data_IF_188430906128
#
_entry.id   IF_188430906128
#
_cell.length_a   1.000
_cell.length_b   1.000
_cell.length_c   1.000
_cell.angle_alpha   90.00
_cell.angle_beta   90.00
_cell.angle_gamma   90.00
#
_symmetry.space_group_name_H-M   'P 1'
#
loop_
_entity.id
_entity.type
_entity.pdbx_description
1 polymer ?
#
# COMPACT_ATOMS: atom_id res chain seq x y z
N UNK A 1 57.38 8.35 -33.41
CA UNK A 1 57.32 8.00 -32.16
C UNK A 1 56.26 6.96 -31.84
N UNK A 2 56.22 5.82 -31.01
CA UNK A 2 54.46 5.03 -30.72
C UNK A 2 54.17 5.58 -29.62
N UNK A 3 52.89 6.11 -30.07
CA UNK A 3 51.94 6.71 -29.10
C UNK A 3 51.30 5.54 -28.19
N UNK A 4 52.05 5.37 -26.75
CA UNK A 4 51.25 4.23 -25.98
C UNK A 4 49.94 4.81 -25.54
N UNK A 5 48.74 4.09 -26.08
CA UNK A 5 47.23 4.24 -25.80
C UNK A 5 47.45 4.09 -24.48
N UNK A 6 46.89 4.42 -23.16
CA UNK A 6 46.28 4.57 -22.38
C UNK A 6 45.15 3.82 -21.76
N UNK A 7 45.27 2.01 -22.15
CA UNK A 7 44.74 1.35 -21.64
C UNK A 7 43.97 1.51 -20.21
N UNK A 8 42.78 1.15 -20.09
CA UNK A 8 42.30 0.88 -18.06
C UNK A 8 42.89 0.04 -17.95
N UNK A 9 43.34 0.17 -16.46
CA UNK A 9 43.71 -0.70 -15.59
C UNK A 9 43.30 -1.93 -15.34
N UNK A 10 43.62 -3.07 -15.02
CA UNK A 10 42.64 -4.17 -14.75
C UNK A 10 41.27 -4.13 -13.81
N UNK A 11 41.86 -3.52 -12.83
CA UNK A 11 41.44 -2.35 -11.65
C UNK A 11 40.27 -1.66 -11.52
N UNK A 12 40.52 -0.42 -12.91
CA UNK A 12 39.80 0.34 -13.43
C UNK A 12 38.12 -0.52 -14.30
N UNK A 13 38.65 -1.47 -14.92
CA UNK A 13 38.07 -2.29 -15.54
C UNK A 13 36.74 -2.84 -14.74
N UNK A 14 37.35 -3.46 -13.31
CA UNK A 14 36.45 -3.76 -12.68
C UNK A 14 35.91 -3.39 -11.71
N UNK A 15 36.66 -1.88 -11.14
CA UNK A 15 35.08 -0.72 -10.45
C UNK A 15 34.25 -0.69 -11.87
N UNK A 16 34.42 -0.03 -12.57
CA UNK A 16 33.61 0.26 -13.88
C UNK A 16 32.85 -0.95 -13.94
N UNK A 17 32.69 -2.32 -13.99
CA UNK A 17 31.49 -3.09 -14.26
C UNK A 17 30.84 -3.36 -12.98
N UNK A 18 31.56 -3.33 -11.87
CA UNK A 18 31.31 -3.35 -10.47
C UNK A 18 29.75 -2.32 -10.93
N UNK A 19 30.34 -1.06 -10.82
CA UNK A 19 28.94 0.47 -11.09
C UNK A 19 28.37 -0.23 -11.77
N UNK A 20 28.75 -0.75 -13.05
CA UNK A 20 27.28 -1.14 -14.66
C UNK A 20 26.56 -2.32 -13.98
N UNK A 21 27.08 -3.38 -13.33
CA UNK A 21 26.08 -4.75 -12.22
C UNK A 21 25.44 -3.94 -11.48
N UNK A 22 25.50 -2.88 -10.32
CA UNK A 22 24.87 -2.37 -9.66
C UNK A 22 23.68 -1.45 -10.08
N UNK A 23 24.25 -0.56 -11.32
CA UNK A 23 23.23 -0.02 -11.71
C UNK A 23 22.05 -0.74 -13.10
N UNK A 24 22.24 -1.85 -13.32
CA UNK A 24 21.93 -3.10 -13.88
C UNK A 24 20.92 -3.24 -13.03
N UNK A 25 21.43 -4.08 -11.75
CA UNK A 25 20.72 -4.35 -10.23
C UNK A 25 19.28 -3.26 -10.07
N UNK A 26 19.86 -1.81 -9.98
CA UNK A 26 18.77 -1.19 -9.42
C UNK A 26 17.58 -1.01 -11.02
N UNK A 27 17.88 -0.77 -12.07
CA UNK A 27 17.59 -0.64 -13.26
C UNK A 27 15.99 -2.17 -13.58
N UNK A 28 16.59 -3.38 -12.98
CA UNK A 28 15.59 -4.88 -12.95
C UNK A 28 14.87 -4.62 -12.11
N UNK A 29 15.36 -4.05 -10.68
CA UNK A 29 14.59 -3.68 -9.66
C UNK A 29 13.05 -3.13 -9.99
N UNK A 30 13.49 -1.93 -10.24
CA UNK A 30 12.61 -1.17 -10.37
C UNK A 30 11.69 -1.38 -12.00
N UNK A 31 11.70 -2.25 -12.77
CA UNK A 31 11.05 -3.09 -13.59
C UNK A 31 10.73 -4.11 -13.22
N UNK A 32 10.88 -4.78 -11.74
CA UNK A 32 10.27 -5.66 -11.12
C UNK A 32 9.22 -4.81 -10.23
N UNK A 33 9.50 -4.26 -9.64
CA UNK A 33 8.10 -3.50 -8.15
C UNK A 33 7.52 -2.73 -9.65
N UNK A 34 7.26 -2.29 -10.26
CA UNK A 34 6.61 -1.78 -11.34
C UNK A 34 5.99 -2.71 -12.10
N UNK A 35 5.92 -4.29 -12.18
CA UNK A 35 5.49 -4.70 -13.18
C UNK A 35 3.87 -4.95 -12.61
N UNK A 36 3.14 -4.28 -13.79
CA UNK A 36 1.65 -4.34 -13.88
C UNK A 36 1.11 -5.61 -15.27
N UNK A 37 0.62 -6.84 -14.91
CA UNK A 37 0.33 -8.19 -15.27
C UNK A 37 -0.20 -7.41 -16.77
N UNK A 38 -0.81 -6.35 -16.65
CA UNK A 38 -1.46 -5.90 -18.33
C UNK A 38 -0.18 -5.63 -19.09
N UNK A 39 0.53 -5.06 -18.44
CA UNK A 39 1.85 -4.65 -19.28
C UNK A 39 2.25 -5.97 -20.27
N UNK A 40 1.93 -6.22 -21.34
CA UNK A 40 1.86 -7.14 -22.34
C UNK A 40 2.69 -6.77 -23.60
N UNK A 41 3.75 -7.20 -23.54
CA UNK A 41 4.62 -6.69 -24.73
C UNK A 41 5.05 -7.05 -26.38
N UNK A 42 3.72 -5.93 -26.44
CA UNK A 42 2.76 -6.11 -27.75
C UNK A 42 3.49 -5.10 -28.99
N UNK A 43 5.17 -5.82 -28.97
CA UNK A 43 5.82 -4.89 -30.09
C UNK A 43 5.95 -3.59 -29.28
N UNK A 44 6.38 -2.24 -30.23
CA UNK A 44 6.83 -1.08 -29.73
C UNK A 44 5.72 -0.42 -30.19
N UNK A 45 4.48 -0.83 -29.44
CA UNK A 45 3.50 -0.29 -29.48
C UNK A 45 3.10 0.88 -28.00
N UNK A 46 3.20 2.10 -28.11
CA UNK A 46 3.08 3.10 -27.12
C UNK A 46 2.18 2.99 -26.29
N UNK A 47 0.84 1.96 -26.48
CA UNK A 47 -0.17 2.40 -25.38
C UNK A 47 0.86 2.60 -24.11
N UNK A 48 -0.44 3.10 -23.14
CA UNK A 48 -0.09 3.44 -21.81
C UNK A 48 0.60 2.70 -20.95
N UNK A 49 2.16 2.96 -20.83
CA UNK A 49 2.71 1.46 -19.96
C UNK A 49 2.90 2.19 -18.19
N UNK A 50 2.29 1.47 -17.44
CA UNK A 50 2.61 1.76 -15.84
C UNK A 50 3.86 1.47 -15.49
N UNK A 51 4.85 0.74 -15.99
CA UNK A 51 6.39 0.00 -16.10
C UNK A 51 7.07 1.49 -15.64
N UNK A 52 7.60 1.40 -14.33
CA UNK A 52 8.31 2.92 -14.16
C UNK A 52 9.59 3.16 -15.19
N UNK A 53 9.82 1.71 -15.23
CA UNK A 53 11.40 1.79 -16.80
C UNK A 53 11.08 1.65 -18.03
N UNK A 54 9.68 1.68 -18.00
CA UNK A 54 8.98 2.07 -19.42
C UNK A 54 8.67 0.62 -20.31
N UNK A 55 8.96 0.82 -21.75
CA UNK A 55 8.88 -0.32 -22.65
C UNK A 55 9.88 -1.39 -22.16
N UNK A 56 11.53 -1.35 -21.67
CA UNK A 56 12.31 -1.88 -21.22
C UNK A 56 11.92 -2.49 -20.14
N UNK A 57 11.57 -1.91 -19.22
CA UNK A 57 11.00 -2.50 -17.86
C UNK A 57 9.97 -3.62 -18.45
N UNK A 58 8.74 -3.32 -18.93
CA UNK A 58 7.94 -4.10 -19.15
C UNK A 58 8.54 -5.73 -19.73
N UNK A 59 9.59 -5.32 -20.96
CA UNK A 59 10.42 -6.72 -21.69
C UNK A 59 11.45 -7.02 -20.35
N UNK A 60 11.57 -6.83 -19.33
CA UNK A 60 12.85 -7.18 -18.66
C UNK A 60 11.48 -8.38 -17.40
N UNK A 61 10.49 -7.61 -16.72
CA UNK A 61 9.59 -8.02 -15.65
C UNK A 61 8.75 -8.69 -16.33
N UNK A 62 8.46 -9.10 -17.76
CA UNK A 62 8.18 -10.52 -18.04
C UNK A 62 8.77 -11.27 -18.35
N UNK A 63 9.79 -11.40 -18.89
CA UNK A 63 11.23 -12.35 -19.18
C UNK A 63 11.17 -12.93 -17.83
N UNK A 64 11.10 -11.97 -16.62
CA UNK A 64 11.29 -12.84 -14.96
C UNK A 64 10.50 -13.13 -14.45
N UNK A 65 9.40 -12.88 -14.56
CA UNK A 65 8.21 -12.74 -13.96
C UNK A 65 7.45 -13.97 -14.38
N UNK A 66 7.04 -14.19 -15.58
CA UNK A 66 5.66 -14.85 -16.68
C UNK A 66 7.41 -15.65 -17.37
N UNK A 67 8.13 -15.82 -17.70
CA UNK A 67 8.69 -16.43 -18.28
C UNK A 67 9.22 -17.27 -17.52
N UNK A 68 10.42 -17.09 -16.38
CA UNK A 68 11.32 -17.55 -15.72
C UNK A 68 10.89 -18.11 -14.26
N UNK A 69 10.97 -17.12 -13.36
CA UNK A 69 11.04 -17.87 -11.95
C UNK A 69 9.79 -17.53 -11.28
N UNK A 70 8.45 -16.39 -11.75
CA UNK A 70 7.68 -15.92 -11.00
C UNK A 70 8.15 -14.51 -10.40
N UNK A 71 7.52 -14.62 -8.76
CA UNK A 71 7.96 -13.80 -7.66
C UNK A 71 8.95 -14.08 -7.97
N UNK A 72 9.81 -15.36 -7.07
CA UNK A 72 10.97 -15.67 -6.89
C UNK A 72 12.21 -14.67 -7.51
N UNK A 73 12.05 -14.30 -8.30
CA UNK A 73 12.51 -13.71 -9.77
C UNK A 73 13.25 -12.35 -8.88
N UNK A 74 12.96 -11.81 -8.11
CA UNK A 74 12.85 -10.64 -7.13
C UNK A 74 14.02 -10.77 -6.65
N UNK A 75 15.33 -12.25 -6.11
CA UNK A 75 16.40 -12.27 -5.84
C UNK A 75 17.32 -11.72 -7.44
N UNK A 76 17.06 -11.92 -8.17
CA UNK A 76 18.35 -11.63 -9.62
C UNK A 76 18.18 -9.76 -9.31
N UNK A 77 17.76 -9.15 -8.95
CA UNK A 77 18.61 -7.15 -8.83
C UNK A 77 19.05 -7.30 -7.54
N UNK A 78 19.04 -8.28 -6.88
CA UNK A 78 19.87 -8.14 -5.37
C UNK A 78 21.18 -8.88 -5.46
N UNK A 79 20.95 -9.93 -6.59
CA UNK A 79 22.39 -10.63 -7.08
C UNK A 79 23.33 -9.86 -7.81
N UNK A 80 22.40 -8.97 -8.71
CA UNK A 80 23.40 -8.56 -9.54
C UNK A 80 24.39 -7.28 -8.69
N UNK A 81 23.51 -6.32 -7.86
CA UNK A 81 23.84 -5.47 -7.17
C UNK A 81 24.87 -6.04 -6.18
N UNK A 82 24.52 -7.46 -5.73
CA UNK A 82 25.94 -8.09 -4.68
C UNK A 82 26.97 -8.25 -6.13
N UNK A 83 26.60 -8.62 -6.89
CA UNK A 83 28.10 -8.91 -7.64
C UNK A 83 28.99 -7.86 -8.25
N UNK A 84 28.28 -6.69 -8.55
CA UNK A 84 28.47 -4.96 -8.78
C UNK A 84 29.60 -4.74 -7.73
N UNK A 85 28.69 -5.30 -6.12
CA UNK A 85 30.00 -4.76 -4.98
C UNK A 85 31.33 -5.93 -4.82
N UNK A 86 30.72 -7.08 -5.75
CA UNK A 86 31.89 -7.85 -5.41
C UNK A 86 33.38 -7.21 -6.56
N UNK A 87 32.67 -6.89 -7.68
CA UNK A 87 33.75 -6.84 -8.72
C UNK A 87 34.33 -5.35 -8.22
N UNK A 88 33.08 -4.57 -7.59
CA UNK A 88 34.03 -2.82 -7.40
C UNK A 88 34.85 -2.90 -5.87
N UNK A 89 34.53 -3.98 -5.39
CA UNK A 89 35.82 -4.05 -4.10
C UNK A 89 36.83 -4.90 -4.23
N UNK A 90 36.84 -5.25 -5.53
CA UNK A 90 38.10 -6.57 -6.23
C UNK A 90 37.98 -8.08 -5.12
N UNK A 91 37.26 -7.81 -4.36
CA UNK A 91 36.92 -9.50 -3.64
C UNK A 91 37.06 -10.62 -4.14
N UNK A 92 37.07 -11.99 -3.57
CA UNK A 92 36.98 -13.06 -3.91
C UNK A 92 35.36 -13.42 -4.48
N UNK A 93 35.57 -13.95 -5.83
CA UNK A 93 34.25 -14.37 -6.61
C UNK A 93 33.65 -16.08 -5.91
N UNK A 94 34.32 -16.72 -5.52
CA UNK A 94 33.67 -17.95 -5.07
C UNK A 94 33.02 -17.92 -3.86
N UNK A 95 32.93 -16.98 -2.64
CA UNK A 95 31.91 -16.74 -1.77
C UNK A 95 30.56 -16.04 -2.40
N UNK A 96 30.62 -15.53 -3.47
CA UNK A 96 29.74 -14.73 -4.29
C UNK A 96 28.62 -15.68 -5.56
N UNK A 97 29.69 -16.70 -5.63
CA UNK A 97 29.72 -17.87 -7.22
C UNK A 97 28.05 -18.50 -5.99
N UNK A 98 29.02 -19.04 -5.01
CA UNK A 98 28.20 -20.26 -3.67
C UNK A 98 27.09 -19.41 -3.05
N UNK A 99 27.21 -17.95 -2.63
CA UNK A 99 25.57 -17.18 -2.52
C UNK A 99 24.51 -17.73 -3.57
N UNK A 100 25.20 -16.84 -4.97
CA UNK A 100 24.70 -17.14 -6.54
C UNK A 100 23.47 -18.51 -6.58
N UNK A 101 24.29 -18.82 -6.65
CA UNK A 101 23.98 -20.75 -6.61
C UNK A 101 22.66 -21.08 -5.77
N UNK A 102 23.27 -20.84 -4.45
CA UNK A 102 21.95 -21.08 -3.32
C UNK A 102 20.91 -20.60 -3.31
N UNK A 103 21.25 -18.97 -3.55
CA UNK A 103 20.05 -17.86 -4.19
C UNK A 103 18.75 -18.81 -5.13
N UNK A 104 19.46 -18.66 -6.55
CA UNK A 104 19.12 -19.33 -7.64
C UNK A 104 18.18 -20.69 -7.29
N UNK A 105 18.75 -21.81 -6.50
CA UNK A 105 18.25 -22.77 -6.30
C UNK A 105 17.10 -22.49 -5.21
N UNK A 106 16.87 -22.12 -4.32
CA UNK A 106 16.35 -21.39 -3.39
C UNK A 106 14.84 -21.24 -4.03
N UNK A 107 14.97 -19.56 -5.14
CA UNK A 107 14.23 -19.47 -5.87
C UNK A 107 13.34 -20.56 -6.85
N UNK A 108 14.31 -21.14 -7.57
CA UNK A 108 13.18 -22.53 -8.07
C UNK A 108 12.26 -23.36 -7.41
N UNK A 109 12.62 -23.43 -5.88
CA UNK A 109 12.21 -24.52 -5.01
C UNK A 109 10.92 -23.28 -4.80
N UNK A 110 11.01 -21.98 -4.44
CA UNK A 110 9.81 -21.52 -3.87
C UNK A 110 8.79 -21.41 -5.11
N UNK A 111 9.48 -21.31 -6.60
CA UNK A 111 9.09 -21.21 -8.00
C UNK A 111 8.46 -22.35 -8.16
N UNK A 112 8.80 -23.54 -7.81
CA UNK A 112 8.17 -24.74 -8.00
C UNK A 112 6.98 -25.00 -6.87
N UNK A 113 6.56 -24.48 -5.65
CA UNK A 113 6.27 -24.79 -4.42
C UNK A 113 4.94 -23.77 -4.79
N UNK A 114 5.22 -22.35 -5.47
CA UNK A 114 3.99 -21.56 -6.37
C UNK A 114 3.07 -22.17 -7.10
N UNK A 115 4.09 -23.00 -8.20
CA UNK A 115 3.60 -23.86 -9.28
C UNK A 115 2.35 -24.92 -8.94
N UNK A 116 2.29 -26.05 -7.93
CA UNK A 116 1.69 -26.66 -7.50
C UNK A 116 -0.27 -26.35 -7.38
N UNK A 117 -0.15 -25.05 -6.81
CA UNK A 117 -1.66 -25.00 -6.59
C UNK A 117 -2.37 -24.72 -8.24
N UNK A 118 -1.56 -24.02 -9.18
CA UNK A 118 -2.19 -24.20 -10.53
C UNK A 118 -2.15 -24.91 -11.51
N UNK A 119 -1.35 -26.08 -11.02
CA UNK A 119 -1.03 -27.79 -11.76
C UNK A 119 -2.96 -28.30 -11.50
N UNK A 120 -3.43 -27.68 -10.28
CA UNK A 120 -4.78 -28.55 -9.47
C UNK A 120 -5.37 -27.42 -10.54
N UNK A 121 -5.69 -26.48 -11.16
CA UNK A 121 -6.81 -25.94 -11.41
C UNK A 121 -6.21 -25.03 -12.91
N UNK A 122 -6.04 -26.10 -14.03
CA UNK A 122 -5.83 -25.03 -15.58
C UNK A 122 -6.70 -24.21 -15.63
N UNK A 123 -7.79 -23.69 -15.02
CA UNK A 123 -8.78 -22.86 -15.57
C UNK A 123 -8.69 -21.36 -14.68
N UNK A 124 -7.66 -21.55 -13.48
CA UNK A 124 -7.53 -20.52 -12.53
C UNK A 124 -6.27 -19.67 -13.81
N UNK A 125 -5.81 -19.87 -14.69
CA UNK A 125 -4.44 -19.22 -15.60
C UNK A 125 -4.64 -18.20 -16.25
N UNK A 126 -6.01 -17.92 -15.77
CA UNK A 126 -6.43 -15.83 -16.48
C UNK A 126 -5.02 -14.88 -15.74
N UNK A 127 -4.88 -15.43 -14.50
CA UNK A 127 -3.79 -14.49 -13.76
C UNK A 127 -2.45 -14.95 -14.68
N UNK A 128 -2.12 -15.64 -15.43
CA UNK A 128 -1.00 -16.87 -15.67
C UNK A 128 -0.09 -17.53 -14.74
N UNK A 129 1.04 -17.56 -15.35
CA UNK A 129 2.08 -18.39 -14.67
C UNK A 129 3.05 -17.18 -13.69
N UNK A 130 2.14 -16.13 -13.77
CA UNK A 130 2.92 -15.01 -12.93
C UNK A 130 3.52 -14.92 -11.55
N UNK A 131 3.07 -16.06 -10.88
CA UNK A 131 3.60 -16.39 -9.62
C UNK A 131 4.67 -17.09 -9.51
N UNK A 132 4.57 -17.99 -10.33
CA UNK A 132 5.94 -19.40 -10.08
C UNK A 132 7.21 -19.29 -11.24
N UNK A 133 6.60 -18.22 -12.40
CA UNK A 133 6.60 -19.07 -13.53
C UNK A 133 6.82 -19.79 -15.04
N UNK A 134 6.93 -19.91 -15.90
CA UNK A 134 6.47 -20.89 -16.66
C UNK A 134 7.65 -22.11 -16.49
N UNK A 135 9.06 -21.62 -16.02
CA UNK A 135 9.60 -22.82 -15.33
C UNK A 135 9.25 -23.50 -13.98
N UNK A 136 8.69 -22.86 -13.52
CA UNK A 136 8.45 -23.23 -11.65
C UNK A 136 7.40 -24.18 -12.05
N UNK A 137 5.75 -23.67 -12.80
CA UNK A 137 4.67 -23.94 -13.07
C UNK A 137 5.21 -24.99 -13.59
N UNK A 138 5.61 -25.51 -14.81
CA UNK A 138 6.02 -26.33 -15.41
C UNK A 138 6.54 -27.77 -14.89
N UNK A 139 7.66 -27.72 -13.77
CA UNK A 139 8.25 -28.36 -13.28
C UNK A 139 7.14 -29.31 -12.40
N UNK A 140 6.01 -27.73 -11.51
CA UNK A 140 5.19 -28.24 -10.53
C UNK A 140 4.01 -29.59 -11.25
N UNK A 141 3.69 -28.71 -12.16
CA UNK A 141 3.14 -29.75 -13.56
C UNK A 141 3.61 -31.37 -14.07
N UNK A 142 4.87 -31.30 -14.20
CA UNK A 142 5.61 -32.08 -14.42
C UNK A 142 5.36 -33.48 -12.97
N UNK A 143 5.34 -32.57 -12.03
CA UNK A 143 5.28 -33.28 -10.54
C UNK A 143 4.57 -34.10 -10.42
N UNK A 144 3.62 -33.34 -10.35
CA UNK A 144 1.90 -33.40 -10.27
C UNK A 144 1.28 -34.41 -11.24
N UNK A 145 1.95 -34.42 -12.55
CA UNK A 145 1.61 -35.85 -13.43
C UNK A 145 2.28 -37.18 -13.13
N UNK A 146 3.29 -37.12 -12.55
CA UNK A 146 4.50 -38.37 -12.27
C UNK A 146 4.09 -39.05 -10.67
N UNK A 147 3.62 -38.73 -10.14
CA UNK A 147 3.46 -38.52 -8.57
C UNK A 147 1.94 -38.10 -7.71
N UNK A 148 0.92 -36.88 -8.67
CA UNK A 148 -0.04 -37.10 -7.74
C UNK A 148 0.35 -36.02 -7.23
N UNK A 149 -0.92 -35.52 -6.42
CA UNK A 149 -0.81 -34.17 -5.40
C UNK A 149 0.25 -34.77 -4.34
N UNK A 150 -0.44 -36.06 -3.66
CA UNK A 150 -0.47 -36.51 -2.37
C UNK A 150 1.26 -36.74 -2.33
N UNK A 151 2.02 -37.41 -3.15
CA UNK A 151 3.51 -37.56 -4.00
C UNK A 151 4.15 -36.30 -4.37
N UNK A 152 3.67 -35.27 -4.88
CA UNK A 152 4.38 -34.54 -4.84
C UNK A 152 4.74 -33.45 -3.76
N UNK A 153 3.55 -33.09 -3.04
CA UNK A 153 3.68 -32.62 -1.68
C UNK A 153 4.88 -33.47 -1.04
N UNK A 154 4.76 -34.61 -0.85
CA UNK A 154 5.67 -35.48 -0.03
C UNK A 154 7.41 -35.38 -1.04
N UNK A 155 7.46 -35.13 -2.28
CA UNK A 155 8.64 -35.31 -3.09
C UNK A 155 9.37 -33.30 -3.02
N UNK A 156 8.56 -32.26 -2.79
CA UNK A 156 9.04 -31.58 -2.44
C UNK A 156 9.21 -31.13 -1.27
N UNK A 157 8.32 -31.87 -0.26
CA UNK A 157 9.10 -31.55 1.31
C UNK A 157 10.52 -32.78 1.60
N UNK A 158 10.62 -33.34 0.76
CA UNK A 158 12.06 -33.89 0.82
C UNK A 158 13.17 -33.21 -0.14
N UNK A 159 12.54 -32.62 -1.00
CA UNK A 159 13.80 -31.58 -1.60
C UNK A 159 14.27 -30.74 -1.01
N UNK A 160 12.96 -29.86 -0.34
CA UNK A 160 13.04 -28.60 0.77
C UNK A 160 14.40 -28.78 1.94
N UNK A 161 14.00 -30.03 2.31
CA UNK A 161 14.59 -30.67 3.56
C UNK A 161 16.31 -30.84 3.28
N UNK A 162 16.22 -31.42 2.34
CA UNK A 162 17.69 -31.60 1.42
C UNK A 162 18.26 -30.50 0.62
N UNK A 163 17.59 -29.15 0.39
CA UNK A 163 18.12 -28.34 0.10
C UNK A 163 18.38 -27.12 1.61
N UNK A 164 17.55 -27.35 2.76
CA UNK A 164 18.49 -26.41 4.02
C UNK A 164 19.16 -27.27 4.87
N UNK A 165 19.03 -28.23 4.39
CA UNK A 165 20.54 -28.67 5.29
C UNK A 165 21.91 -28.87 4.51
N UNK A 166 21.61 -28.57 2.83
CA UNK A 166 22.71 -27.94 2.56
C UNK A 166 23.03 -26.15 2.47
N UNK A 167 22.25 -26.14 2.34
CA UNK A 167 22.14 -24.54 2.39
C UNK A 167 22.80 -24.02 3.73
N UNK A 168 22.79 -24.90 4.85
CA UNK A 168 22.51 -24.16 6.41
C UNK A 168 24.09 -24.95 6.71
N UNK A 169 24.44 -26.10 6.52
CA UNK A 169 25.51 -26.78 6.77
C UNK A 169 25.22 -27.64 8.43
N UNK A 170 23.64 -27.74 8.94
CA UNK A 170 23.30 -27.31 10.10
C UNK A 170 22.39 -29.48 9.76
N UNK A 171 22.77 -30.07 11.06
CA UNK A 171 22.26 -31.34 11.18
C UNK A 171 20.11 -31.43 10.98
N UNK A 172 20.22 -32.18 9.94
CA UNK A 172 17.93 -32.28 9.90
C UNK A 172 17.71 -32.11 11.45
N UNK A 173 18.35 -32.54 12.96
CA UNK A 173 17.91 -32.24 13.83
C UNK A 173 18.27 -30.68 14.50
N UNK A 174 18.80 -30.26 14.00
CA UNK A 174 19.02 -28.56 14.22
C UNK A 174 17.70 -28.14 13.79
N UNK A 175 17.73 -28.12 11.98
CA UNK A 175 16.53 -27.84 11.05
C UNK A 175 15.03 -28.31 11.47
N UNK A 176 15.19 -28.97 12.51
CA UNK A 176 13.80 -29.61 12.96
C UNK A 176 13.55 -28.96 14.37
N UNK A 177 14.41 -28.63 14.83
CA UNK A 177 14.40 -27.76 16.25
C UNK A 177 13.95 -26.76 15.85
N UNK A 178 14.91 -25.73 14.91
CA UNK A 178 14.89 -24.96 14.45
C UNK A 178 13.44 -24.15 13.77
N UNK A 179 12.91 -24.92 13.09
CA UNK A 179 11.78 -25.03 12.63
C UNK A 179 10.48 -25.09 13.65
N UNK A 180 10.68 -26.01 14.93
CA UNK A 180 9.50 -25.86 15.89
C UNK A 180 9.09 -24.53 16.53
N UNK A 181 11.45 -23.82 16.75
CA UNK A 181 10.95 -22.80 17.37
C UNK A 181 10.26 -21.71 16.16
N UNK A 182 10.25 -21.78 15.27
CA UNK A 182 9.81 -20.41 14.45
C UNK A 182 8.67 -20.67 14.02
N UNK A 183 7.88 -21.83 14.01
CA UNK A 183 6.30 -22.30 14.32
C UNK A 183 5.77 -22.10 15.29
N UNK A 184 6.24 -22.14 16.84
CA UNK A 184 5.78 -21.59 18.10
C UNK A 184 6.39 -20.16 17.91
N UNK A 185 7.21 -19.42 17.29
CA UNK A 185 6.97 -17.88 17.07
C UNK A 185 6.08 -17.33 16.55
N UNK A 186 5.97 -18.39 15.36
CA UNK A 186 5.21 -17.25 14.32
C UNK A 186 3.13 -17.44 14.48
N UNK A 187 3.16 -17.79 15.52
CA UNK A 187 1.61 -18.05 15.91
C UNK A 187 1.24 -16.67 16.63
N UNK A 188 2.17 -16.41 17.76
CA UNK A 188 2.17 -14.77 18.37
C UNK A 188 2.04 -13.98 17.37
N UNK A 189 2.75 -13.56 16.31
CA UNK A 189 3.12 -13.07 15.38
C UNK A 189 1.93 -12.39 14.30
N UNK A 190 0.66 -13.64 13.70
CA UNK A 190 -0.26 -13.65 13.34
C UNK A 190 -1.22 -13.32 14.06
N UNK A 191 -1.24 -13.63 15.70
CA UNK A 191 -2.38 -12.86 16.44
C UNK A 191 -2.41 -11.46 16.37
N UNK A 192 -0.88 -11.26 16.51
CA UNK A 192 -0.81 -9.62 16.52
C UNK A 192 -1.34 -8.53 15.84
N UNK A 193 -0.96 -9.32 14.32
CA UNK A 193 -1.51 -8.78 13.45
C UNK A 193 -2.82 -8.57 13.13
N UNK A 194 -3.66 -10.03 13.81
CA UNK A 194 -5.03 -10.21 13.40
C UNK A 194 -5.76 -8.95 14.23
N UNK A 195 -5.46 -8.87 15.53
CA UNK A 195 -6.02 -7.91 16.45
C UNK A 195 -5.48 -6.57 15.95
N UNK A 196 -4.48 -5.72 15.66
CA UNK A 196 -3.81 -4.80 15.30
C UNK A 196 -4.95 -4.41 14.09
N UNK A 197 -5.44 -5.57 13.08
CA UNK A 197 -6.35 -5.25 11.77
C UNK A 197 -7.83 -5.46 12.22
N UNK A 198 -8.22 -5.58 13.41
CA UNK A 198 -9.25 -5.40 14.24
C UNK A 198 -9.54 -4.05 14.80
N UNK A 199 -8.26 -3.79 15.40
CA UNK A 199 -8.85 -2.58 16.21
C UNK A 199 -8.54 -1.05 15.30
N UNK A 200 -7.89 -0.92 14.35
CA UNK A 200 -7.96 0.11 13.03
C UNK A 200 -9.19 0.40 12.95
N UNK A 201 -10.33 -0.80 12.57
CA UNK A 201 -11.67 -0.45 12.38
C UNK A 201 -12.53 -0.06 13.39
N UNK A 202 -12.73 -0.39 14.83
CA UNK A 202 -12.98 0.04 15.63
C UNK A 202 -12.49 1.69 15.81
N UNK A 203 -11.40 1.56 16.06
CA UNK A 203 -11.10 3.11 16.22
C UNK A 203 -11.59 4.01 15.02
N UNK A 204 -11.48 3.74 13.90
CA UNK A 204 -11.82 4.58 12.32
C UNK A 204 -13.58 4.57 12.48
N UNK A 205 -14.10 3.89 13.04
CA UNK A 205 -15.46 4.24 13.74
C UNK A 205 -15.91 4.62 14.51
N UNK A 206 -15.60 4.62 15.91
CA UNK A 206 -15.29 5.52 16.79
C UNK A 206 -15.15 7.12 16.33
N UNK A 207 -14.05 7.32 15.54
CA UNK A 207 -13.66 8.74 15.19
C UNK A 207 -14.52 9.39 14.00
N UNK A 208 -14.89 8.50 13.08
CA UNK A 208 -15.80 8.59 12.75
C UNK A 208 -17.44 9.23 13.20
N UNK A 209 -17.82 8.45 14.02
CA UNK A 209 -19.25 8.71 14.67
C UNK A 209 -19.09 9.91 15.95
N UNK A 210 -17.45 10.15 16.76
CA UNK A 210 -17.41 11.37 16.98
C UNK A 210 -17.29 12.90 16.54
N UNK A 211 -16.60 12.69 14.67
CA UNK A 211 -16.95 13.96 13.87
C UNK A 211 -18.50 14.23 13.63
N UNK A 212 -19.30 13.03 13.10
CA UNK A 212 -20.75 13.13 12.73
C UNK A 212 -21.43 14.06 13.83
N UNK A 213 -21.40 13.58 15.01
CA UNK A 213 -21.86 14.22 16.43
C UNK A 213 -21.29 15.68 16.72
N UNK A 214 -20.35 15.82 16.07
CA UNK A 214 -19.46 17.10 16.27
C UNK A 214 -19.96 18.18 14.88
N UNK A 215 -20.56 17.63 13.51
CA UNK A 215 -20.82 18.73 13.00
C UNK A 215 -22.70 18.83 12.43
N UNK A 216 -23.38 17.73 13.28
CA UNK A 216 -24.72 17.44 13.84
C UNK A 216 -25.13 18.39 15.18
N UNK A 217 -24.30 18.95 15.50
CA UNK A 217 -24.27 19.90 16.66
C UNK A 217 -24.78 21.36 15.84
N UNK A 218 -26.01 21.87 16.43
CA UNK A 218 -26.07 23.02 15.57
C UNK A 218 -25.31 24.40 16.22
N UNK A 219 -24.83 25.04 15.79
CA UNK A 219 -24.28 26.50 15.49
C UNK A 219 -25.45 27.21 16.36
N UNK A 220 -25.26 27.95 17.33
CA UNK A 220 -26.36 28.71 17.99
C UNK A 220 -26.03 29.77 17.99
N UNK A 221 -26.47 30.45 16.58
CA UNK A 221 -26.00 31.50 16.15
C UNK A 221 -26.69 32.65 16.55
N UNK A 222 -26.48 33.93 16.96
CA UNK A 222 -26.69 35.02 17.87
C UNK A 222 -26.88 36.71 16.71
N UNK A 223 -28.33 36.27 16.75
CA UNK A 223 -28.93 37.70 15.85
C UNK A 223 -29.00 38.35 16.39
N UNK A 224 -28.48 39.67 16.57
CA UNK A 224 -28.63 41.21 16.85
C UNK A 224 -29.22 41.77 15.52
N UNK A 225 -29.97 42.54 15.28
CA UNK A 225 -30.59 43.07 14.48
C UNK A 225 -29.75 44.04 13.34
N UNK A 226 -29.91 44.37 11.89
CA UNK A 226 -29.98 45.32 10.93
C UNK A 226 -31.10 45.36 10.65
N UNK A 227 -31.88 47.03 11.17
CA UNK A 227 -32.94 47.21 10.23
C UNK A 227 -33.34 47.88 8.98
N UNK A 228 -34.64 47.81 8.70
CA UNK A 228 -34.88 48.60 7.29
C UNK A 228 -34.90 47.64 5.89
N UNK A 229 -35.34 46.46 5.69
CA UNK A 229 -36.38 47.29 4.17
C UNK A 229 -37.99 46.59 4.22
N UNK A 230 -38.50 47.57 3.63
CA UNK A 230 -40.14 47.30 3.23
C UNK A 230 -40.91 46.78 3.73
N UNK A 231 -42.50 47.41 4.04
CA UNK A 231 -43.43 46.68 5.21
C UNK A 231 -44.11 46.34 3.88
N UNK A 232 -43.97 45.04 3.22
CA UNK A 232 -44.86 44.44 1.91
C UNK A 232 -45.35 43.03 1.99
N UNK A 233 -45.38 42.36 3.06
CA UNK A 233 -46.63 41.42 3.08
C UNK A 233 -47.52 40.68 3.97
N UNK A 234 -48.13 41.79 4.98
CA UNK A 234 -48.76 40.99 6.02
C UNK A 234 -49.84 41.52 5.84
N UNK A 235 -51.93 40.87 5.43
CA UNK A 235 -52.36 41.29 4.82
C UNK A 235 -53.51 42.00 6.57
N UNK A 236 -54.23 42.82 5.66
CA UNK A 236 -54.55 44.24 6.69
C UNK A 236 -56.39 43.33 7.85
N UNK A 237 -56.39 42.48 7.62
CA UNK A 237 -57.39 41.35 8.39
C UNK A 237 -56.31 40.77 9.91
N UNK A 238 -55.50 39.90 9.58
CA UNK A 238 -54.31 39.58 10.32
C UNK A 238 -54.31 40.33 11.80
N UNK A 239 -54.03 41.40 11.50
CA UNK A 239 -53.43 43.29 12.04
C UNK A 239 -55.15 43.48 12.97
N UNK A 240 -55.72 43.95 11.98
CA UNK A 240 -57.38 44.26 13.34
C UNK A 240 -57.59 43.25 13.95
N UNK A 241 -57.22 41.29 13.66
CA UNK A 241 -57.70 40.49 14.44
C UNK A 241 -57.07 40.52 15.84
N UNK A 242 -55.45 40.52 16.11
CA UNK A 242 -55.11 40.99 17.23
C UNK A 242 -55.45 42.07 17.98
N UNK A 243 -55.90 42.84 17.45
CA UNK A 243 -56.10 44.32 18.51
C UNK A 243 -57.15 44.18 18.86
N UNK A 244 -58.29 43.05 18.33
CA UNK A 244 -59.48 43.24 18.93
C UNK A 244 -59.72 42.00 20.27
N UNK A 245 -58.87 41.32 20.03
CA UNK A 245 -58.48 39.72 21.46
C UNK A 245 -57.76 40.23 22.57
N UNK A 246 -57.03 40.66 22.18
CA UNK A 246 -56.08 41.65 23.67
C UNK A 246 -56.30 42.63 24.43
N UNK A 247 -57.64 42.85 24.00
CA UNK A 247 -58.38 43.65 25.06
C UNK A 247 -59.70 43.58 26.51
N UNK A 248 -59.45 42.98 26.71
CA UNK A 248 -60.73 42.38 27.57
C UNK A 248 -59.48 41.72 28.66
N UNK A 249 -59.47 42.71 29.77
CA UNK A 249 -59.65 42.18 31.67
C UNK A 249 -58.09 41.84 31.89
N UNK A 250 -57.94 42.19 33.48
CA UNK A 250 -56.65 42.39 34.29
C UNK A 250 -56.84 41.66 35.49
N UNK A 251 -55.35 41.58 36.41
CA UNK A 251 -55.52 40.56 38.02
C UNK A 251 -55.78 41.49 38.74
N UNK A 252 -54.97 40.92 40.18
CA UNK A 252 -54.82 39.73 40.05
C UNK A 252 -55.51 39.11 41.66
N UNK A 253 -54.84 39.37 42.99
CA UNK A 253 -53.67 38.44 43.76
C UNK A 253 -53.62 37.42 44.56
N UNK A 254 -52.74 36.87 44.96
CA UNK A 254 -52.01 35.93 46.35
C UNK A 254 -51.32 34.80 46.06
N UNK A 255 -50.03 35.40 46.79
CA UNK A 255 -49.92 34.84 48.07
C UNK A 255 -49.68 33.42 48.76
N UNK A 256 -48.22 33.07 49.29
CA UNK A 256 -47.62 33.46 50.05
C UNK A 256 -46.16 32.00 50.17
N UNK A 257 -45.15 32.33 50.72
CA UNK A 257 -44.08 31.31 51.35
C UNK A 257 -43.73 30.78 50.27
N UNK A 258 -41.99 30.74 50.26
CA UNK A 258 -41.04 30.78 51.21
C UNK A 258 -39.81 29.65 52.48
N UNK A 259 -38.97 29.22 52.11
CA UNK A 259 -38.34 29.25 53.03
C UNK A 259 -36.74 28.52 52.33
N UNK A 260 -36.16 29.14 52.56
CA UNK A 260 -34.08 29.10 52.28
C UNK A 260 -33.36 28.48 53.54
N UNK A 261 -31.72 28.13 53.22
CA UNK A 261 -30.85 27.18 53.79
C UNK A 261 -30.37 27.12 54.89
N UNK A 262 -29.17 26.02 55.09
CA UNK A 262 -28.25 26.50 56.61
C UNK A 262 -27.03 26.38 55.56
N UNK A 263 -25.77 26.47 56.04
CA UNK A 263 -24.54 27.55 55.12
C UNK A 263 -23.19 26.47 55.17
N UNK A 264 -22.39 26.88 54.89
CA UNK A 264 -21.15 26.24 54.74
C UNK A 264 -20.60 27.18 55.92
N UNK A 265 -19.10 27.00 56.26
CA UNK A 265 -17.87 27.31 55.85
C UNK A 265 -16.91 25.85 56.42
N UNK A 266 -15.70 26.02 55.92
CA UNK A 266 -14.06 26.72 55.21
C UNK A 266 -13.46 25.53 54.56
N UNK A 267 -12.37 25.65 53.87
CA UNK A 267 -11.77 27.19 52.93
C UNK A 267 -10.09 27.08 53.86
N UNK A 268 -8.82 26.66 52.79
CA UNK A 268 -7.87 27.10 52.98
C UNK A 268 -7.37 27.02 51.25
N UNK A 269 -6.63 28.24 51.37
CA UNK A 269 -6.15 29.22 50.10
C UNK A 269 -4.78 29.41 49.80
N UNK A 270 -3.92 29.52 48.45
CA UNK A 270 -2.59 30.45 48.83
C UNK A 270 -1.85 29.26 48.22
N UNK A 271 -1.06 29.20 47.29
CA UNK A 271 -0.50 30.67 46.20
C UNK A 271 -0.10 30.47 44.78
N UNK A 272 0.09 31.24 43.69
CA UNK A 272 0.95 31.57 42.23
C UNK A 272 2.03 32.59 42.77
N UNK A 273 3.20 32.46 42.08
CA UNK A 273 3.70 33.43 41.14
C UNK A 273 4.39 32.58 40.41
N UNK A 274 4.50 32.43 38.89
CA UNK A 274 4.67 33.67 38.15
C UNK A 274 6.43 33.61 37.38
N UNK A 275 6.20 33.99 35.80
CA UNK A 275 7.39 34.33 35.62
C UNK A 275 8.44 33.55 35.35
N UNK A 276 8.87 32.81 33.94
CA UNK A 276 9.99 33.62 33.26
C UNK A 276 9.85 33.21 31.12
N UNK A 277 10.33 34.15 30.39
CA UNK A 277 10.21 34.13 28.84
C UNK A 277 10.89 33.34 28.42
N UNK A 278 10.71 33.12 27.20
CA UNK A 278 11.56 32.23 26.21
C UNK A 278 11.21 32.04 24.47
N UNK A 279 10.43 32.95 23.97
CA UNK A 279 10.50 33.30 22.97
C UNK A 279 10.72 32.28 21.30
N UNK A 280 9.98 32.22 20.73
CA UNK A 280 10.30 32.05 19.61
C UNK A 280 9.27 31.51 18.70
N UNK A 281 8.52 32.21 17.55
CA UNK A 281 7.69 31.81 16.44
C UNK A 281 7.78 31.64 15.12
N UNK A 282 7.33 31.23 13.47
CA UNK A 282 5.82 32.26 13.46
C UNK A 282 5.40 31.54 12.51
N UNK A 283 4.77 32.25 12.32
CA UNK A 283 3.39 32.12 11.15
C UNK A 283 3.43 30.90 9.96
N UNK A 284 2.27 30.35 9.64
CA UNK A 284 1.27 30.55 8.12
C UNK A 284 -0.34 30.80 8.80
N UNK A 285 -0.75 31.42 7.60
CA UNK A 285 -2.49 31.64 7.41
C UNK A 285 -2.58 32.01 5.95
N UNK A 286 -3.71 32.11 5.47
CA UNK A 286 -4.64 31.87 4.41
C UNK A 286 -4.83 31.03 3.63
N UNK A 287 -6.08 30.47 3.42
CA UNK A 287 -6.90 31.11 2.29
C UNK A 287 -6.38 31.59 0.76
N UNK A 288 -6.68 30.71 -0.16
CA UNK A 288 -8.23 30.38 -0.76
C UNK A 288 -8.04 30.07 -2.16
N UNK A 289 -9.15 29.54 -2.71
CA UNK A 289 -9.09 29.24 -4.11
C UNK A 289 -10.68 28.84 -4.43
N UNK A 290 -11.69 28.70 -4.76
CA UNK A 290 -12.59 28.51 -6.03
C UNK A 290 -12.08 28.01 -6.99
N UNK A 291 -12.55 26.93 -7.55
CA UNK A 291 -13.51 27.05 -9.13
C UNK A 291 -13.83 25.18 -9.57
N UNK A 292 -15.21 25.69 -10.04
CA UNK A 292 -16.47 24.87 -10.00
C UNK A 292 -16.98 24.47 -10.97
N UNK A 293 -17.03 23.14 -11.94
CA UNK A 293 -18.31 22.04 -13.08
C UNK A 293 -18.11 23.06 -14.06
N UNK A 294 -18.91 22.50 -15.17
CA UNK A 294 -19.49 21.62 -15.28
C UNK A 294 -19.42 20.53 -16.04
N UNK A 295 -20.50 19.53 -15.87
CA UNK A 295 -20.88 17.93 -16.60
C UNK A 295 -21.03 18.32 -17.63
N UNK A 296 -21.48 17.21 -18.24
CA UNK A 296 -22.53 16.75 -19.48
C UNK A 296 -22.47 15.72 -19.96
N UNK A 297 -23.17 14.99 -19.97
CA UNK A 297 -23.77 13.51 -20.96
C UNK A 297 -24.57 13.72 -22.26
N UNK A 298 -25.19 12.14 -22.12
CA UNK A 298 -24.01 11.99 -23.26
C UNK A 298 -24.80 12.00 -25.08
N UNK A 299 -24.28 11.16 -26.04
CA UNK A 299 -25.07 11.64 -27.36
C UNK A 299 -24.52 10.33 -28.35
N UNK A 300 -25.29 9.45 -28.39
CA UNK A 300 -25.54 8.67 -30.54
C UNK A 300 -24.51 7.94 -30.29
N UNK A 301 -25.15 6.60 -30.98
CA UNK A 301 -24.00 5.32 -31.96
C UNK A 301 -24.25 5.93 -33.16
N UNK A 302 -22.91 6.32 -33.78
CA UNK A 302 -22.83 6.65 -35.39
C UNK A 302 -22.31 4.61 -35.52
N UNK A 303 -22.34 4.48 -37.32
CA UNK A 303 -22.53 3.40 -38.06
C UNK A 303 -21.77 3.25 -38.76
N UNK A 304 -21.32 1.75 -38.66
CA UNK A 304 -20.52 1.24 -39.83
C UNK A 304 -19.80 1.97 -41.04
N UNK A 305 -18.39 1.51 -41.32
CA UNK A 305 -18.15 0.84 -42.43
C UNK A 305 -16.67 0.27 -42.64
N UNK A 306 -16.90 -1.17 -42.98
CA UNK A 306 -15.76 -1.54 -43.55
C UNK A 306 -15.65 -2.09 -44.61
N UNK A 307 -13.94 -1.59 -45.30
CA UNK A 307 -13.91 -1.89 -46.99
C UNK A 307 -13.51 -3.30 -46.56
N UNK A 308 -13.82 -4.05 -47.83
CA UNK A 308 -14.03 -5.54 -47.97
C UNK A 308 -12.47 -6.10 -47.81
N UNK A 309 -12.22 -6.86 -47.77
CA UNK A 309 -11.29 -8.29 -48.15
C UNK A 309 -11.23 -8.83 -49.45
N UNK A 310 -10.28 -8.57 -50.06
CA UNK A 310 -9.95 -9.48 -51.19
C UNK A 310 -8.67 -10.22 -51.11
N UNK A 311 -8.46 -11.54 -51.98
CA UNK A 311 -8.19 -13.09 -51.36
C UNK A 311 -6.87 -13.34 -51.94
#
# INVERSE_FOLDING_TARGET
MPTKRAGMSSQQQQEILGILLMTLGMLVLASLISYNPTDEPRGFQFLEVENAMGVAGVYISYVLIKILLGLPAIVVPFLLIGWGHTYFRGRSREKMARITYYTLLAALYIATILGLPQALNPTSSAIGFSYSGLIGGYIAQNLHHAFGLIGSIIVIVAVGAITLVYLTQMSLSEAFAASKHWLANSGSWFHERLDTARNWKSAATTERAGKKAREEAPEEFEEEPEEAEETATEPRWKRLARMRENTVEAPPPGALTAQPPPPRPFAQRMETPVLKDGLNAPKAAARDTFEKAPSRPPSGPDRYAHPPLEL
#
